data_IF_659048209400
#
_entry.id   IF_659048209400
#
_cell.length_a   1.000
_cell.length_b   1.000
_cell.length_c   1.000
_cell.angle_alpha   90.00
_cell.angle_beta   90.00
_cell.angle_gamma   90.00
#
_symmetry.space_group_name_H-M   'P 1'
#
loop_
_entity.id
_entity.type
_entity.pdbx_description
1 polymer ?
#
# COMPACT_ATOMS: atom_id res chain seq x y z
N UNK A 1 -8.80 -7.48 -11.45
CA UNK A 1 -8.55 -5.86 -10.63
C UNK A 1 -7.35 -5.45 -10.24
N UNK A 2 -7.04 -4.14 -9.96
CA UNK A 2 -6.01 -3.67 -10.36
C UNK A 2 -5.19 -3.30 -9.08
N UNK A 3 -4.46 -4.33 -8.53
CA UNK A 3 -3.92 -3.99 -7.27
C UNK A 3 -2.28 -2.74 -7.36
N UNK A 4 -2.61 -1.65 -6.07
CA UNK A 4 -1.39 -1.13 -6.44
C UNK A 4 -0.57 -1.28 -5.08
N UNK A 5 0.15 -1.97 -5.17
CA UNK A 5 0.99 -1.80 -4.05
C UNK A 5 1.97 -1.35 -3.98
N UNK A 6 2.53 -0.23 -2.16
CA UNK A 6 3.00 0.62 -1.96
C UNK A 6 3.55 0.50 -0.65
N UNK A 7 4.70 0.93 -0.54
CA UNK A 7 5.79 0.82 0.73
C UNK A 7 5.26 2.07 1.39
N UNK A 8 4.81 2.16 2.50
CA UNK A 8 5.01 3.44 3.68
C UNK A 8 6.08 4.33 2.98
N UNK A 9 5.63 5.64 3.45
CA UNK A 9 6.30 7.22 2.90
C UNK A 9 7.40 6.99 4.29
N UNK A 10 8.53 8.06 3.99
CA UNK A 10 9.62 7.84 4.82
C UNK A 10 9.16 8.29 6.32
N UNK A 11 9.84 7.69 7.59
CA UNK A 11 9.52 7.72 8.36
C UNK A 11 10.47 8.18 9.75
N UNK A 12 10.04 8.39 10.86
CA UNK A 12 11.44 8.97 11.32
C UNK A 12 11.64 7.73 12.88
N UNK A 13 12.84 7.83 12.86
CA UNK A 13 12.94 6.60 13.84
C UNK A 13 12.73 7.06 15.23
N UNK A 14 13.16 5.88 16.07
CA UNK A 14 12.21 5.98 17.10
C UNK A 14 11.90 4.46 17.93
N UNK A 15 11.54 4.69 19.06
CA UNK A 15 11.09 3.36 20.31
C UNK A 15 9.20 4.05 20.58
N UNK A 16 8.77 3.10 20.87
CA UNK A 16 8.68 1.94 19.68
C UNK A 16 8.23 1.92 18.66
N UNK A 17 8.85 0.63 17.85
CA UNK A 17 9.37 0.78 16.25
C UNK A 17 7.88 1.04 15.59
N UNK A 18 6.65 0.48 16.45
CA UNK A 18 5.11 0.62 15.76
C UNK A 18 4.82 1.65 15.98
N UNK A 19 5.61 2.88 16.94
CA UNK A 19 4.71 4.29 17.03
C UNK A 19 5.69 5.25 16.32
N UNK A 20 6.32 5.09 15.11
CA UNK A 20 7.30 5.88 14.33
C UNK A 20 6.23 6.31 13.32
N UNK A 21 6.44 7.48 13.45
CA UNK A 21 5.52 8.13 12.71
C UNK A 21 6.18 9.10 11.20
N UNK A 22 5.59 8.79 9.93
CA UNK A 22 5.80 10.04 8.77
C UNK A 22 6.54 10.85 9.59
N UNK A 23 8.03 11.20 8.55
CA UNK A 23 8.79 12.41 8.68
C UNK A 23 8.11 13.67 7.87
N UNK A 24 8.16 14.42 7.49
CA UNK A 24 7.66 15.65 7.38
C UNK A 24 8.31 15.41 5.97
N UNK A 25 8.83 14.27 5.18
CA UNK A 25 9.85 14.42 3.73
C UNK A 25 8.60 13.06 3.14
N UNK A 26 8.30 12.41 4.25
CA UNK A 26 7.22 11.15 4.25
C UNK A 26 6.05 11.94 3.82
N UNK A 27 5.49 13.00 4.43
CA UNK A 27 4.14 13.20 4.32
C UNK A 27 4.01 13.66 3.08
N UNK A 28 5.07 14.68 2.50
CA UNK A 28 5.13 14.36 1.18
C UNK A 28 5.38 14.20 0.05
N UNK A 29 5.72 13.47 0.12
CA UNK A 29 5.84 11.78 -0.71
C UNK A 29 4.25 11.25 -0.62
N UNK A 30 3.67 11.21 0.25
CA UNK A 30 2.69 9.99 0.28
C UNK A 30 1.83 11.26 0.08
N UNK A 31 1.72 12.58 0.23
CA UNK A 31 0.79 13.72 -1.00
C UNK A 31 0.85 13.54 -2.58
N UNK A 32 2.48 13.23 -2.40
CA UNK A 32 3.05 13.90 -4.34
C UNK A 32 2.24 12.17 -4.63
N UNK A 33 2.51 11.26 -4.36
CA UNK A 33 1.79 9.62 -4.49
C UNK A 33 0.30 9.68 -4.84
N UNK A 34 -0.23 10.23 -4.02
CA UNK A 34 -1.75 10.59 -4.09
C UNK A 34 -1.97 11.71 -5.26
N UNK A 35 -1.48 12.52 -5.26
CA UNK A 35 -1.79 13.93 -6.53
C UNK A 35 -1.60 12.78 -7.74
N UNK A 36 -0.84 12.31 -7.94
CA UNK A 36 -0.03 11.46 -8.98
C UNK A 36 -1.18 10.36 -9.26
N UNK A 37 -1.65 9.62 -8.48
CA UNK A 37 -2.84 8.93 -8.78
C UNK A 37 -4.23 9.61 -9.25
N UNK A 38 -4.53 10.60 -8.38
CA UNK A 38 -5.41 11.29 -8.78
C UNK A 38 -5.17 11.96 -10.28
N UNK A 39 -4.36 12.28 -10.63
CA UNK A 39 -3.87 13.11 -12.08
C UNK A 39 -3.81 11.95 -12.72
N UNK A 40 -3.62 10.64 -12.73
CA UNK A 40 -4.37 9.50 -13.41
C UNK A 40 -5.33 8.81 -13.69
N UNK A 41 -6.42 9.53 -12.96
CA UNK A 41 -7.48 9.23 -12.97
C UNK A 41 -7.84 7.53 -12.33
N UNK A 42 -7.05 7.60 -11.10
CA UNK A 42 -7.28 6.45 -10.40
C UNK A 42 -8.10 6.33 -9.07
N UNK A 43 -9.46 5.53 -9.16
CA UNK A 43 -10.69 5.84 -8.09
C UNK A 43 -10.19 4.60 -7.09
N UNK A 44 -9.78 4.32 -5.93
CA UNK A 44 -9.88 3.33 -5.39
C UNK A 44 -10.95 2.97 -4.83
N UNK A 45 -11.38 1.61 -4.93
CA UNK A 45 -12.35 1.33 -4.30
C UNK A 45 -12.23 0.69 -2.49
N UNK A 46 -10.81 0.63 -2.08
CA UNK A 46 -10.43 0.72 -1.07
C UNK A 46 -9.34 0.93 -0.90
N UNK A 47 -8.56 1.73 0.75
CA UNK A 47 -7.42 2.26 0.69
C UNK A 47 -7.02 1.12 2.06
N UNK A 48 -6.10 -0.21 1.71
CA UNK A 48 -5.54 -0.57 3.12
C UNK A 48 -4.45 -0.46 3.70
N UNK A 49 -4.41 -0.84 5.00
CA UNK A 49 -2.83 -0.49 5.29
C UNK A 49 -2.28 -1.34 6.24
N UNK A 50 -0.98 -1.65 6.49
CA UNK A 50 -0.49 -2.10 7.74
C UNK A 50 -1.21 -1.28 8.54
N UNK A 51 -1.59 -2.13 10.14
CA UNK A 51 -1.76 -1.45 11.23
C UNK A 51 -0.67 -0.31 11.96
N UNK A 52 0.71 -0.61 11.53
CA UNK A 52 1.54 0.14 11.82
C UNK A 52 1.56 1.44 11.87
N UNK A 53 1.95 2.78 12.46
CA UNK A 53 1.46 3.90 12.13
C UNK A 53 2.09 4.60 11.03
N UNK A 54 2.98 4.41 10.57
CA UNK A 54 3.74 4.93 9.52
C UNK A 54 3.07 4.18 8.30
N UNK A 55 2.46 3.55 7.91
CA UNK A 55 1.63 2.30 6.95
C UNK A 55 0.48 3.39 6.92
N UNK A 56 -0.33 3.38 8.26
CA UNK A 56 -1.62 4.27 8.52
C UNK A 56 -1.51 5.73 8.14
N UNK A 57 -0.63 6.81 8.28
CA UNK A 57 -0.65 7.54 8.06
C UNK A 57 -0.09 7.95 6.49
N UNK A 58 0.66 7.23 6.00
CA UNK A 58 0.48 6.78 4.47
C UNK A 58 -0.40 7.09 3.76
N UNK A 59 -1.34 5.78 4.22
CA UNK A 59 -2.71 5.57 3.99
C UNK A 59 -3.69 6.72 3.85
N UNK A 60 -3.54 7.80 4.90
CA UNK A 60 -4.43 8.49 5.39
C UNK A 60 -4.18 9.68 4.07
N UNK A 61 -2.99 9.98 4.31
CA UNK A 61 -2.50 11.05 3.17
C UNK A 61 -2.92 10.71 1.79
N UNK A 62 -2.75 9.35 1.16
CA UNK A 62 -3.21 9.05 -0.10
C UNK A 62 -5.14 8.91 0.06
N UNK A 63 -5.24 8.91 0.69
CA UNK A 63 -6.83 9.16 1.04
C UNK A 63 -7.71 9.76 0.77
N UNK A 64 -6.82 11.08 1.44
CA UNK A 64 -7.37 12.43 1.71
C UNK A 64 -7.39 13.28 0.55
N UNK A 65 -6.25 12.76 -0.31
CA UNK A 65 -5.83 13.23 -1.89
C UNK A 65 -6.95 12.58 -2.50
N UNK A 66 -7.31 11.41 -2.72
CA UNK A 66 -8.54 10.77 -3.36
C UNK A 66 -9.43 10.58 -3.09
N UNK A 67 -9.97 11.72 -1.75
CA UNK A 67 -11.27 11.90 -1.23
C UNK A 67 -11.97 10.64 -1.10
N UNK A 68 -11.22 9.68 -0.20
CA UNK A 68 -11.70 8.13 -0.02
C UNK A 68 -11.14 8.11 1.51
N UNK A 69 -11.46 7.06 2.04
CA UNK A 69 -10.84 6.45 3.60
C UNK A 69 -10.24 5.43 3.45
N UNK A 70 -8.67 5.19 4.60
CA UNK A 70 -8.36 4.33 4.28
C UNK A 70 -8.78 3.35 5.76
N UNK A 71 -8.14 1.84 5.67
CA UNK A 71 -8.61 1.76 6.72
C UNK A 71 -7.23 0.60 6.94
N UNK A 72 -7.19 -0.10 8.45
CA UNK A 72 -6.19 -0.80 8.38
C UNK A 72 -6.80 -2.22 8.69
N UNK A 73 -5.75 -3.23 8.48
CA UNK A 73 -6.28 -4.29 8.30
C UNK A 73 -4.12 -5.37 9.13
N UNK A 74 -4.86 -6.13 10.11
CA UNK A 74 -4.00 -6.83 10.61
C UNK A 74 -3.26 -7.93 9.35
N UNK A 75 -3.80 -8.29 8.36
CA UNK A 75 -3.44 -9.18 7.09
C UNK A 75 -2.10 -8.80 6.73
N UNK A 76 -1.79 -6.96 6.71
CA UNK A 76 -0.78 -6.34 6.33
C UNK A 76 0.32 -6.26 7.20
N UNK A 77 -0.07 -6.40 8.68
CA UNK A 77 1.45 -6.08 9.02
C UNK A 77 2.25 -6.83 9.18
N UNK A 78 3.55 -5.94 9.41
CA UNK A 78 4.93 -6.43 9.06
C UNK A 78 4.70 -8.46 8.51
N UNK A 79 5.62 -8.76 7.78
CA UNK A 79 5.85 -9.92 7.94
C UNK A 79 4.28 -10.74 6.62
N UNK A 80 3.34 -10.03 6.21
CA UNK A 80 2.66 -9.97 5.06
C UNK A 80 3.20 -10.77 4.28
N UNK A 81 2.51 -11.75 3.48
CA UNK A 81 2.98 -12.73 2.06
C UNK A 81 1.37 -12.43 1.03
N UNK A 82 1.75 -12.67 -0.22
CA UNK A 82 1.01 -12.34 -1.30
C UNK A 82 -0.12 -13.30 -0.57
N UNK A 83 -0.32 -14.71 0.54
CA UNK A 83 -1.18 -14.65 0.53
C UNK A 83 -2.81 -14.28 1.72
N UNK A 84 -1.43 -13.23 2.30
CA UNK A 84 -2.32 -12.66 3.27
C UNK A 84 -2.72 -11.28 3.06
N UNK A 85 -1.91 -10.69 1.74
CA UNK A 85 -2.64 -9.56 0.76
C UNK A 85 -4.06 -9.94 -0.04
N UNK A 86 -3.86 -11.14 -0.11
CA UNK A 86 -4.72 -11.47 -1.42
C UNK A 86 -6.54 -11.39 -0.22
N UNK A 87 -6.15 -12.54 0.61
CA UNK A 87 -7.34 -12.70 1.35
C UNK A 87 -7.56 -11.13 2.16
N UNK A 88 -6.97 -10.31 1.99
CA UNK A 88 -7.19 -8.67 2.28
C UNK A 88 -7.97 -7.73 1.79
N UNK A 89 -7.53 -8.57 -0.02
CA UNK A 89 -8.11 -7.68 -1.36
C UNK A 89 -9.78 -8.00 -1.16
N UNK A 90 -9.84 -9.48 -0.73
CA UNK A 90 -10.82 -9.86 -1.70
C UNK A 90 -12.04 -9.60 -0.83
N UNK A 91 -12.65 -8.96 -2.38
CA UNK A 91 -14.55 -8.56 -2.38
C UNK A 91 -14.39 -7.12 -2.24
N UNK A 92 -13.15 -6.57 -2.47
CA UNK A 92 -12.71 -5.23 -1.41
C UNK A 92 -13.21 -4.14 -3.12
N UNK A 93 -13.33 -4.66 -4.28
CA UNK A 93 -13.70 -3.90 -5.69
C UNK A 93 -12.46 -4.58 -6.57
N UNK A 94 -13.04 -3.57 -7.51
CA UNK A 94 -11.42 -3.50 -8.85
C UNK A 94 -10.43 -2.98 -8.96
N UNK A 95 -10.25 -1.68 -7.77
CA UNK A 95 -9.15 -0.86 -7.85
C UNK A 95 -9.09 -1.02 -6.40
N UNK A 96 -7.67 -1.57 -5.88
CA UNK A 96 -7.37 -1.58 -4.47
C UNK A 96 -6.04 -0.84 -4.22
N UNK A 97 -5.77 -0.25 -3.20
CA UNK A 97 -4.14 0.21 -2.89
C UNK A 97 -3.87 -0.82 -1.81
N UNK A 98 -2.91 -1.22 -1.48
CA UNK A 98 -2.33 -1.82 -0.39
C UNK A 98 -1.26 -0.91 0.16
N UNK A 99 -0.82 -0.46 1.44
CA UNK A 99 0.29 0.48 1.83
C UNK A 99 0.95 -0.83 2.62
N UNK A 100 2.08 -1.31 2.68
CA UNK A 100 2.91 -2.09 3.69
C UNK A 100 4.57 -2.02 3.87
N UNK A 101 5.21 -2.87 3.87
CA UNK A 101 6.49 -2.71 4.11
C UNK A 101 7.66 -3.47 3.51
N UNK A 102 8.71 -3.16 3.68
CA UNK A 102 9.83 -3.56 2.82
C UNK A 102 10.53 -5.02 4.28
N UNK A 103 11.04 -6.23 3.64
CA UNK A 103 11.10 -6.85 2.66
C UNK A 103 9.77 -7.48 1.75
N UNK A 104 8.74 -7.42 2.73
CA UNK A 104 7.56 -7.44 2.41
C UNK A 104 6.74 -7.44 0.48
N UNK A 105 6.70 -5.73 0.60
CA UNK A 105 6.43 -5.09 -0.68
C UNK A 105 7.25 -6.18 -1.81
N UNK A 106 8.35 -6.39 -1.81
CA UNK A 106 9.34 -6.34 -3.19
C UNK A 106 8.91 -7.84 -3.54
N UNK A 107 8.53 -8.83 -2.07
CA UNK A 107 8.54 -10.02 -2.23
C UNK A 107 7.12 -10.57 -2.61
N UNK A 108 5.91 -10.01 -1.72
CA UNK A 108 4.67 -10.20 -2.82
C UNK A 108 4.69 -9.82 -4.16
N UNK A 109 5.05 -8.19 -4.74
CA UNK A 109 5.14 -8.25 -6.09
C UNK A 109 5.61 -8.95 -6.80
N UNK A 110 7.00 -10.30 -6.32
CA UNK A 110 7.29 -10.94 -7.33
C UNK A 110 6.80 -11.85 -7.73
N UNK A 111 5.75 -12.41 -6.20
CA UNK A 111 5.23 -13.48 -6.18
C UNK A 111 3.85 -13.28 -7.16
N UNK A 112 3.03 -12.21 -7.39
CA UNK A 112 1.99 -12.06 -7.78
C UNK A 112 2.20 -11.75 -9.06
N UNK A 113 3.39 -11.26 -9.34
CA UNK A 113 3.92 -10.80 -10.72
C UNK A 113 4.33 -11.58 -11.74
N UNK A 114 5.84 -11.56 -12.25
CA UNK A 114 6.16 -11.64 -12.80
C UNK A 114 7.68 -12.95 -12.02
N UNK A 115 7.64 -12.65 -11.41
CA UNK A 115 8.93 -13.21 -10.23
C UNK A 115 10.03 -12.58 -10.47
N UNK A 116 9.92 -11.58 -10.45
CA UNK A 116 10.91 -10.40 -10.58
C UNK A 116 10.71 -9.11 -9.00
N UNK A 117 12.00 -9.13 -8.02
CA UNK A 117 11.96 -8.55 -7.21
C UNK A 117 11.97 -6.89 -7.34
N UNK A 118 10.52 -5.81 -7.29
CA UNK A 118 11.37 -5.17 -7.82
C UNK A 118 11.66 -3.72 -6.46
N UNK A 119 12.46 -2.76 -6.93
CA UNK A 119 12.56 -2.23 -5.48
C UNK A 119 11.46 -1.19 -5.12
N UNK A 120 11.68 -0.83 -4.04
CA UNK A 120 10.30 -0.02 -3.31
C UNK A 120 11.09 0.90 -2.44
N UNK A 121 10.82 2.14 -3.05
CA UNK A 121 12.32 2.94 -2.22
C UNK A 121 10.67 3.56 -0.75
N UNK A 122 11.12 4.70 0.36
CA UNK A 122 9.69 4.75 0.75
C UNK A 122 8.42 5.59 -0.32
N UNK A 123 7.44 5.52 -0.57
CA UNK A 123 6.68 5.45 -1.17
C UNK A 123 6.61 5.05 -2.26
N UNK A 124 6.89 3.85 -2.49
CA UNK A 124 7.64 3.28 -3.75
C UNK A 124 6.03 2.49 -3.94
N UNK A 125 5.96 2.44 -5.24
CA UNK A 125 4.44 1.64 -5.92
C UNK A 125 4.82 1.11 -7.01
N UNK A 126 4.13 -0.88 -7.21
CA UNK A 126 4.16 -0.86 -8.11
C UNK A 126 2.63 -1.62 -8.38
N UNK A 127 2.21 -1.23 -9.77
CA UNK A 127 0.55 -2.12 -10.10
C UNK A 127 0.63 -3.01 -10.44
N UNK A 128 -0.01 -3.75 -9.95
CA UNK A 128 -0.46 -5.38 -9.87
C UNK A 128 -1.66 -5.49 -11.08
N UNK A 129 -1.86 -6.38 -12.31
CA UNK A 129 -2.88 -6.73 -12.55
C UNK A 129 -3.77 -8.06 -12.44
N UNK A 130 -4.41 -8.63 -11.62
CA UNK A 130 -4.82 -9.80 -11.21
C UNK A 130 -6.41 -10.03 -11.92
N UNK A 131 -6.54 -11.56 -11.71
CA UNK A 131 -7.49 -12.49 -11.87
C UNK A 131 -8.80 -11.40 -11.23
N UNK A 132 -10.38 -11.03 -12.12
CA UNK A 132 -10.88 -10.65 -11.12
C UNK A 132 -11.61 -11.61 -10.45
N UNK A 133 -12.80 -11.13 -9.68
CA UNK A 133 -13.64 -12.65 -8.86
C UNK A 133 -14.29 -13.19 -10.28
N UNK A 134 -14.30 -14.79 -9.95
CA UNK A 134 -14.70 -15.33 -11.14
C UNK A 134 -14.17 -15.64 -12.29
N UNK A 135 -12.77 -15.43 -12.57
CA UNK A 135 -11.68 -15.76 -13.36
C UNK A 135 -10.83 -16.18 -12.60
N UNK A 136 -10.80 -17.30 -13.15
CA UNK A 136 -9.65 -18.92 -12.76
C UNK A 136 -8.74 -19.04 -13.83
#
# INVERSE_FOLDING_TARGET
MRLFLIRHAHAESGEPDESRRLSPEGREQARALGKRLADEGVRPDAVLTSPLLRARQTGDALAEVLACTSEPSDALAPGASAATVQSAIEGRGETVIVIGHQPDCGQIAAELGDGTEPRFPPAGMVELHLPGPGTS
#
